data_IF_406112558125
#
_entry.id   IF_406112558125
#
_cell.length_a   1.000
_cell.length_b   1.000
_cell.length_c   1.000
_cell.angle_alpha   90.00
_cell.angle_beta   90.00
_cell.angle_gamma   90.00
#
_symmetry.space_group_name_H-M   'P 1'
#
loop_
_entity.id
_entity.type
_entity.pdbx_description
1 polymer ?
#
# COMPACT_ATOMS: atom_id res chain seq x y z
N UNK A 1 -42.39 21.31 -62.14
CA UNK A 1 -41.75 22.04 -61.23
C UNK A 1 -42.68 22.01 -59.94
N UNK A 2 -42.64 21.11 -59.12
CA UNK A 2 -42.98 20.86 -57.24
C UNK A 2 -42.16 19.63 -56.93
N UNK A 3 -41.44 19.85 -55.69
CA UNK A 3 -40.79 18.63 -55.61
C UNK A 3 -41.47 18.20 -54.03
N UNK A 4 -41.89 16.63 -53.95
CA UNK A 4 -42.26 16.05 -53.21
C UNK A 4 -41.27 16.24 -51.90
N UNK A 5 -41.56 16.71 -50.68
CA UNK A 5 -40.80 16.79 -49.56
C UNK A 5 -41.06 15.74 -48.41
N UNK A 6 -40.14 14.56 -48.23
CA UNK A 6 -40.06 13.47 -47.43
C UNK A 6 -38.95 14.04 -46.79
N UNK A 7 -39.50 14.54 -45.21
CA UNK A 7 -39.49 14.56 -43.88
C UNK A 7 -38.70 13.54 -43.24
N UNK A 8 -36.98 13.04 -43.86
CA UNK A 8 -36.53 11.71 -43.13
C UNK A 8 -36.34 12.32 -41.51
N UNK A 9 -37.20 11.45 -40.22
CA UNK A 9 -36.61 12.18 -39.06
C UNK A 9 -35.40 11.06 -38.83
N UNK A 10 -34.07 11.91 -39.27
CA UNK A 10 -33.32 11.39 -38.65
C UNK A 10 -32.56 11.20 -37.12
N UNK A 11 -33.11 9.95 -36.65
CA UNK A 11 -32.89 9.92 -35.20
C UNK A 11 -30.83 9.56 -34.65
N UNK A 12 -30.47 10.89 -34.50
CA UNK A 12 -28.67 10.79 -33.94
C UNK A 12 -29.06 10.05 -32.95
N UNK A 13 -28.35 8.98 -32.92
CA UNK A 13 -28.40 8.24 -31.52
C UNK A 13 -26.90 8.94 -31.24
N UNK A 14 -27.35 9.54 -30.03
CA UNK A 14 -25.87 9.50 -29.37
C UNK A 14 -25.49 7.86 -28.81
N UNK A 15 -24.72 7.42 -28.92
CA UNK A 15 -24.12 6.32 -28.25
C UNK A 15 -22.68 6.67 -27.38
N UNK A 16 -22.99 7.40 -26.42
CA UNK A 16 -21.67 8.11 -25.92
C UNK A 16 -21.18 6.71 -25.22
N UNK A 17 -19.84 6.44 -25.31
CA UNK A 17 -19.37 5.44 -25.26
C UNK A 17 -18.63 5.70 -23.92
N UNK A 18 -19.59 4.71 -22.84
CA UNK A 18 -18.92 4.91 -21.38
C UNK A 18 -17.67 4.47 -21.24
N UNK A 19 -16.50 4.50 -21.45
CA UNK A 19 -15.54 4.11 -20.92
C UNK A 19 -15.25 4.01 -20.14
N UNK A 20 -15.78 2.90 -19.35
CA UNK A 20 -16.01 2.20 -18.02
C UNK A 20 -14.21 2.21 -17.30
N UNK A 21 -14.36 3.08 -16.00
CA UNK A 21 -12.75 3.49 -15.51
C UNK A 21 -11.93 2.02 -15.71
N UNK A 22 -10.95 2.59 -16.35
CA UNK A 22 -9.36 1.53 -16.32
C UNK A 22 -9.44 1.19 -14.70
N UNK A 23 -9.31 -0.43 -14.69
CA UNK A 23 -9.30 -1.01 -13.48
C UNK A 23 -7.86 -0.35 -12.59
N UNK A 24 -7.56 -0.32 -12.08
CA UNK A 24 -5.83 0.09 -11.22
C UNK A 24 -5.03 -0.98 -11.62
N UNK A 25 -3.80 -0.94 -12.35
CA UNK A 25 -3.22 -1.98 -12.38
C UNK A 25 -2.86 -2.50 -11.12
N UNK A 26 -2.89 -4.04 -11.39
CA UNK A 26 -2.50 -5.20 -10.59
C UNK A 26 -0.95 -5.05 -9.95
N UNK A 27 -1.01 -4.83 -8.62
CA UNK A 27 0.59 -4.80 -7.44
C UNK A 27 0.42 -5.77 -7.24
N UNK A 28 1.90 -6.97 -7.47
CA UNK A 28 1.87 -7.90 -6.86
C UNK A 28 2.29 -7.98 -5.56
N UNK A 29 1.48 -8.46 -4.79
CA UNK A 29 1.89 -8.82 -2.91
C UNK A 29 3.13 -9.40 -2.97
N UNK A 30 4.29 -10.10 -4.04
CA UNK A 30 5.07 -10.67 -3.77
C UNK A 30 6.20 -9.65 -3.72
N UNK A 31 6.04 -8.04 -4.44
CA UNK A 31 6.86 -7.47 -4.34
C UNK A 31 7.50 -6.73 -2.87
N UNK A 32 6.43 -6.87 -1.89
CA UNK A 32 6.80 -6.72 -0.47
C UNK A 32 8.05 -7.53 -0.12
N UNK A 33 8.15 -8.73 -0.31
CA UNK A 33 9.48 -9.88 -0.11
C UNK A 33 11.15 -8.97 -0.22
N UNK A 34 11.55 -9.32 0.63
CA UNK A 34 12.99 -8.97 1.03
C UNK A 34 13.26 -8.28 1.98
N UNK A 35 14.60 -7.71 2.18
CA UNK A 35 14.78 -6.89 3.61
C UNK A 35 14.79 -5.04 3.02
N UNK A 36 14.25 -4.28 4.37
CA UNK A 36 13.83 -3.10 3.82
C UNK A 36 14.58 -2.47 5.25
N UNK A 37 15.35 -1.09 4.37
CA UNK A 37 16.17 -0.64 5.40
C UNK A 37 15.16 1.04 5.73
N UNK A 38 14.75 0.32 6.92
CA UNK A 38 13.55 1.35 7.81
C UNK A 38 14.17 2.66 8.29
N UNK A 39 13.70 3.90 8.08
CA UNK A 39 14.04 5.01 8.71
C UNK A 39 13.48 5.18 9.98
N UNK A 40 13.79 5.44 11.17
CA UNK A 40 12.74 5.40 12.23
C UNK A 40 13.02 6.65 13.21
N UNK A 41 13.89 7.71 12.15
CA UNK A 41 13.95 9.07 12.94
C UNK A 41 12.59 10.27 13.73
N UNK A 42 12.55 10.41 15.13
CA UNK A 42 11.72 10.71 15.45
C UNK A 42 10.84 12.22 14.85
N UNK A 43 11.99 12.72 14.17
CA UNK A 43 12.01 13.80 12.94
C UNK A 43 12.70 14.30 12.23
N UNK A 44 12.50 14.49 11.03
CA UNK A 44 13.16 15.36 9.82
C UNK A 44 14.84 16.09 10.63
N UNK A 45 15.55 15.60 10.20
CA UNK A 45 17.37 15.96 10.55
C UNK A 45 17.99 15.05 12.10
N UNK A 46 17.12 14.50 12.79
CA UNK A 46 17.67 13.84 13.60
C UNK A 46 18.85 12.74 13.12
N UNK A 47 19.56 12.41 14.71
CA UNK A 47 20.79 11.64 13.94
C UNK A 47 19.88 9.97 13.44
N UNK A 48 20.61 9.93 12.44
CA UNK A 48 19.71 8.00 12.02
C UNK A 48 19.75 7.16 12.54
N UNK A 49 18.84 6.48 12.35
CA UNK A 49 18.34 5.76 13.75
C UNK A 49 17.79 4.41 12.03
N UNK A 50 18.74 3.83 11.44
CA UNK A 50 18.07 2.67 10.81
C UNK A 50 17.80 1.07 11.27
N UNK A 51 16.82 0.28 11.76
CA UNK A 51 16.47 -1.12 11.13
C UNK A 51 16.07 -1.79 10.24
N UNK A 52 16.19 -3.16 10.23
CA UNK A 52 15.40 -3.78 9.24
C UNK A 52 14.29 -3.99 9.48
N UNK A 53 13.19 -4.03 8.29
CA UNK A 53 12.15 -5.01 8.21
C UNK A 53 12.54 -6.29 7.04
N UNK A 54 12.38 -7.07 7.18
CA UNK A 54 13.33 -8.57 6.76
C UNK A 54 11.46 -9.40 6.15
N UNK A 55 11.12 -9.79 5.40
CA UNK A 55 9.82 -10.19 4.81
C UNK A 55 10.16 -10.86 3.98
N UNK A 56 10.06 -12.29 4.62
CA UNK A 56 10.77 -13.50 4.30
C UNK A 56 9.42 -14.70 3.36
N UNK A 57 8.41 -14.48 3.41
CA UNK A 57 7.12 -14.89 2.88
C UNK A 57 5.95 -14.24 2.32
N UNK A 58 5.58 -14.10 1.63
CA UNK A 58 4.49 -13.54 0.79
C UNK A 58 3.54 -14.67 0.29
N UNK A 59 1.95 -15.10 0.92
CA UNK A 59 1.30 -16.02 0.84
C UNK A 59 -0.39 -15.30 0.46
N UNK A 60 -0.70 -15.35 -1.00
CA UNK A 60 -1.96 -14.92 -0.86
C UNK A 60 -2.21 -13.37 -0.08
N UNK A 61 -3.27 -13.01 0.91
CA UNK A 61 -2.91 -11.68 1.46
C UNK A 61 -3.02 -11.08 2.94
N UNK A 62 -1.59 -12.61 3.36
CA UNK A 62 -0.94 -12.88 4.15
C UNK A 62 0.70 -12.46 3.83
N UNK A 63 1.76 -11.84 5.48
CA UNK A 63 3.31 -12.56 4.87
C UNK A 63 3.63 -12.60 6.35
N UNK A 64 4.96 -12.96 6.29
CA UNK A 64 5.98 -13.23 7.33
C UNK A 64 7.11 -12.85 7.35
N UNK A 65 7.66 -12.65 8.26
CA UNK A 65 9.00 -11.89 8.75
C UNK A 65 9.25 -11.33 9.99
N UNK A 66 10.08 -10.70 9.88
CA UNK A 66 10.87 -9.96 11.25
C UNK A 66 10.49 -7.74 11.03
N UNK A 67 10.49 -7.29 12.17
CA UNK A 67 10.71 -5.98 11.78
C UNK A 67 11.53 -6.20 13.49
N UNK A 68 12.91 -4.74 13.43
CA UNK A 68 14.02 -5.18 14.03
C UNK A 68 14.43 -6.30 14.92
N UNK A 69 14.46 -7.57 13.97
CA UNK A 69 14.68 -8.61 14.78
C UNK A 69 13.60 -9.33 15.35
N UNK A 70 12.39 -8.45 15.46
CA UNK A 70 11.45 -9.16 16.20
C UNK A 70 10.65 -9.93 14.86
N UNK A 71 9.43 -10.98 15.48
CA UNK A 71 8.95 -11.61 14.46
C UNK A 71 7.99 -11.01 14.48
N UNK A 72 7.23 -10.97 13.32
CA UNK A 72 5.53 -10.26 12.92
C UNK A 72 4.82 -11.08 13.17
N UNK A 73 3.55 -10.51 14.07
CA UNK A 73 2.34 -11.29 13.95
C UNK A 73 1.08 -10.63 13.48
N UNK A 74 0.14 -11.21 13.02
CA UNK A 74 -0.98 -10.88 12.18
C UNK A 74 -0.64 -10.14 10.72
N UNK A 75 0.48 -10.63 10.18
CA UNK A 75 1.11 -9.77 8.66
C UNK A 75 -0.22 -10.02 7.58
N UNK A 76 -0.94 -8.75 7.12
CA UNK A 76 -2.00 -8.84 6.55
C UNK A 76 -1.49 -7.80 4.93
N UNK A 77 -2.05 -8.77 3.75
CA UNK A 77 -2.05 -7.62 2.93
C UNK A 77 -3.35 -6.57 2.08
N UNK A 78 -3.73 -5.68 1.66
CA UNK A 78 -4.44 -5.42 0.49
C UNK A 78 -3.61 -4.94 -0.58
N UNK A 79 -3.85 -5.59 -1.86
CA UNK A 79 -3.19 -5.23 -3.08
C UNK A 79 -4.56 -4.41 -3.65
N UNK A 80 -5.86 -4.20 -3.77
CA UNK A 80 -7.22 -3.82 -4.27
C UNK A 80 -7.15 -2.45 -4.36
N UNK A 81 -6.11 -1.64 -3.95
CA UNK A 81 -6.30 0.23 -4.51
C UNK A 81 -5.29 0.62 -4.93
N UNK A 82 -4.39 -0.43 -5.72
CA UNK A 82 -3.66 -0.05 -7.02
C UNK A 82 -2.13 0.26 -6.07
N UNK A 83 -1.75 -0.45 -4.87
CA UNK A 83 -0.45 -0.84 -3.93
C UNK A 83 -0.99 -1.57 -2.79
N UNK A 84 0.33 -2.13 -2.45
CA UNK A 84 0.71 -3.15 -2.00
C UNK A 84 0.25 -2.26 -0.50
N UNK A 85 -0.43 -2.39 0.01
CA UNK A 85 -0.87 -2.31 1.65
C UNK A 85 -0.69 -3.14 2.21
N UNK A 86 -0.30 -3.20 4.00
CA UNK A 86 0.34 -3.62 4.68
C UNK A 86 -0.07 -3.49 6.35
N UNK A 87 -0.44 -4.50 7.05
CA UNK A 87 -0.13 -3.88 8.47
C UNK A 87 0.10 -5.60 9.32
N UNK A 88 0.84 -5.24 10.20
CA UNK A 88 1.79 -6.39 11.67
C UNK A 88 1.61 -6.05 12.78
N UNK A 89 1.98 -6.69 13.42
CA UNK A 89 1.87 -6.66 15.09
C UNK A 89 3.51 -6.88 15.56
N UNK A 90 4.18 -6.03 16.03
CA UNK A 90 4.96 -6.78 17.10
C UNK A 90 5.03 -6.34 18.48
N UNK A 91 6.01 -7.00 19.66
CA UNK A 91 5.32 -7.12 20.63
C UNK A 91 6.81 -6.73 21.44
N UNK A 92 7.14 -6.14 22.32
CA UNK A 92 8.24 -6.23 23.34
C UNK A 92 7.50 -5.70 24.98
N UNK A 93 8.21 -5.61 25.70
CA UNK A 93 8.51 -5.69 27.01
C UNK A 93 7.38 -4.43 27.55
N UNK A 94 6.94 -3.40 26.57
CA UNK A 94 5.98 -2.37 26.29
C UNK A 94 5.06 -2.79 25.82
N UNK A 95 4.73 -3.74 25.58
CA UNK A 95 3.21 -4.05 24.70
C UNK A 95 3.59 -4.04 23.18
N UNK A 96 2.14 -4.54 22.86
CA UNK A 96 2.01 -4.48 20.89
C UNK A 96 2.30 -2.90 19.96
N UNK A 97 2.83 -3.21 19.47
CA UNK A 97 3.37 -2.13 18.51
C UNK A 97 2.55 -2.22 16.85
N UNK A 98 1.21 -1.64 16.71
CA UNK A 98 0.25 -2.05 15.55
C UNK A 98 0.96 -0.90 14.48
N UNK A 99 1.99 -1.88 12.89
CA UNK A 99 2.30 -0.93 11.92
C UNK A 99 1.11 -1.24 10.80
N UNK A 100 1.28 -0.41 10.08
CA UNK A 100 0.55 -0.06 8.99
C UNK A 100 1.73 0.53 7.44
N UNK A 101 1.96 -0.04 6.42
CA UNK A 101 2.21 0.91 5.57
C UNK A 101 1.96 0.61 4.25
N UNK A 102 2.28 1.07 3.04
CA UNK A 102 2.08 1.04 1.73
C UNK A 102 3.55 0.88 0.98
N UNK A 103 3.65 0.26 -0.03
CA UNK A 103 4.69 0.07 -1.22
C UNK A 103 4.03 0.66 -2.14
N UNK A 104 4.89 2.20 -2.58
CA UNK A 104 4.66 2.52 -3.77
C UNK A 104 5.87 3.12 -4.30
N UNK A 105 6.02 3.13 -5.75
CA UNK A 105 7.10 3.32 -6.28
C UNK A 105 8.67 3.03 -5.88
N UNK A 106 8.54 1.42 -5.74
CA UNK A 106 9.76 1.24 -4.68
C UNK A 106 10.00 1.46 -3.41
N UNK A 107 9.50 2.31 -2.91
CA UNK A 107 9.95 2.72 -1.47
C UNK A 107 8.79 2.12 -0.45
N UNK A 108 8.67 2.02 0.58
CA UNK A 108 7.74 2.08 1.88
C UNK A 108 7.61 3.12 2.60
N UNK A 109 6.30 3.41 2.85
CA UNK A 109 5.99 4.67 4.03
C UNK A 109 5.01 4.22 4.93
N UNK A 110 4.83 4.19 6.10
CA UNK A 110 4.12 3.96 7.50
C UNK A 110 4.52 4.45 8.76
N UNK A 111 3.38 3.66 9.13
CA UNK A 111 3.18 4.30 10.76
C UNK A 111 3.29 3.19 11.78
N UNK A 112 4.09 3.13 13.58
CA UNK A 112 3.82 2.68 14.29
C UNK A 112 3.50 3.30 15.41
N UNK A 113 2.45 2.15 15.93
CA UNK A 113 2.21 3.34 17.09
C UNK A 113 1.58 2.12 18.18
N UNK A 114 1.99 2.42 19.07
CA UNK A 114 2.31 2.01 20.89
C UNK A 114 1.85 2.61 21.17
N UNK A 115 0.70 1.66 22.03
CA UNK A 115 -0.65 2.34 23.04
C UNK A 115 0.40 2.31 24.70
N UNK A 116 1.33 1.10 24.67
CA UNK A 116 2.45 0.92 26.31
C UNK A 116 2.94 2.70 26.12
N UNK A 117 3.29 2.75 25.03
CA UNK A 117 4.18 3.82 24.89
C UNK A 117 4.17 5.09 24.40
N UNK A 118 2.49 5.03 25.01
CA UNK A 118 2.13 6.55 24.55
C UNK A 118 2.68 7.12 22.76
N UNK A 119 2.51 6.10 21.59
CA UNK A 119 3.27 6.89 20.42
C UNK A 119 3.02 6.11 19.27
N UNK A 120 2.98 7.40 18.26
CA UNK A 120 2.54 7.24 17.05
C UNK A 120 4.08 8.01 16.40
N UNK A 121 4.82 7.45 15.28
CA UNK A 121 5.84 6.90 15.19
C UNK A 121 5.80 7.00 13.73
N UNK A 122 5.83 7.63 12.37
CA UNK A 122 6.29 7.71 10.98
C UNK A 122 7.38 7.12 10.43
N UNK A 123 7.69 6.15 9.73
CA UNK A 123 8.95 5.66 9.31
C UNK A 123 8.71 5.35 7.16
N UNK A 124 9.59 5.61 6.78
CA UNK A 124 9.97 5.33 5.63
C UNK A 124 11.22 4.21 5.58
N UNK A 125 10.82 3.41 4.31
CA UNK A 125 12.19 1.99 4.08
C UNK A 125 12.42 1.96 2.21
N UNK A 126 13.56 2.03 1.81
CA UNK A 126 14.14 1.70 0.89
C UNK A 126 14.51 0.10 1.26
N UNK A 127 14.57 -0.27 -0.37
CA UNK A 127 14.96 -1.48 -0.31
C UNK A 127 16.66 -1.88 0.09
N UNK A 128 16.88 -2.55 0.65
CA UNK A 128 18.12 -2.93 0.96
C UNK A 128 18.90 -3.83 -0.12
#
# INVERSE_FOLDING_TARGET
>A
MTATLRSVLVCLALSACASAPAAPASVSPVSLEGTWKVDLRPVPGAADYYKSLVVTDVKDKTFSGTFYGTPLRDGTLNTDWGAVRFAFVTEDLSGAYNHAGVLRDGKLEGTSHSLGRKRLSYWSAVRE
#
